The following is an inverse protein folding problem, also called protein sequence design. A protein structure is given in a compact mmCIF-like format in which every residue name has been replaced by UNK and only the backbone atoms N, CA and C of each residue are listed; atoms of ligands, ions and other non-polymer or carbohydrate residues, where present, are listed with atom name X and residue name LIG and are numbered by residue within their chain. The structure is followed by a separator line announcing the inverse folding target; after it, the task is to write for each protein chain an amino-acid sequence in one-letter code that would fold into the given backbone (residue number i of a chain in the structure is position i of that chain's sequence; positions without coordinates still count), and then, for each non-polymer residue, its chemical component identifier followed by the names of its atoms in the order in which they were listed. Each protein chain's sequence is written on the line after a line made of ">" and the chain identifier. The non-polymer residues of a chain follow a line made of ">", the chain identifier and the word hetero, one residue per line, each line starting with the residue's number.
data_IF_158497745082
#
_entry.id   IF_158497745082
#
_cell.length_a   1.000
_cell.length_b   1.000
_cell.length_c   1.000
_cell.angle_alpha   90.00
_cell.angle_beta   90.00
_cell.angle_gamma   90.00
#
_symmetry.space_group_name_H-M   'P 1'
#
loop_
_entity.id
_entity.type
_entity.pdbx_description
1 polymer ?
#
# COMPACT_ATOMS: atom_id res chain seq x y z
N UNK A 1 24.19 -8.19 -58.11
CA UNK A 1 23.67 -8.78 -56.99
C UNK A 1 24.15 -8.54 -55.53
N UNK A 2 25.69 -8.19 -55.77
CA UNK A 2 26.77 -7.68 -54.37
C UNK A 2 26.47 -6.00 -53.90
N UNK A 3 25.53 -4.94 -54.37
CA UNK A 3 25.32 -4.17 -53.93
C UNK A 3 23.87 -4.32 -53.32
N UNK A 4 22.95 -5.08 -53.62
CA UNK A 4 21.36 -5.26 -52.76
C UNK A 4 21.59 -6.05 -51.44
N UNK A 5 22.80 -6.91 -51.64
CA UNK A 5 23.31 -7.68 -50.05
C UNK A 5 24.43 -6.36 -49.20
N UNK A 6 25.21 -5.82 -49.93
CA UNK A 6 25.84 -5.01 -48.89
C UNK A 6 24.77 -3.72 -48.02
N UNK A 7 23.45 -3.66 -48.90
CA UNK A 7 22.56 -2.12 -48.64
C UNK A 7 21.89 -3.53 -47.57
N UNK A 8 21.62 -4.69 -47.52
CA UNK A 8 20.49 -5.09 -46.52
C UNK A 8 21.20 -5.40 -45.01
N UNK A 9 22.65 -6.15 -45.05
CA UNK A 9 23.47 -5.57 -44.34
C UNK A 9 23.90 -4.63 -43.19
N UNK A 10 23.72 -3.47 -43.91
CA UNK A 10 24.17 -2.43 -43.16
C UNK A 10 22.63 -1.90 -42.74
N UNK A 11 21.42 -2.15 -43.03
CA UNK A 11 20.44 -1.57 -42.86
C UNK A 11 19.91 -2.72 -41.48
N UNK A 12 20.40 -4.12 -41.53
CA UNK A 12 20.06 -5.21 -40.22
C UNK A 12 20.79 -4.43 -39.04
N UNK A 13 22.11 -4.07 -40.00
CA UNK A 13 23.04 -4.00 -38.45
C UNK A 13 22.53 -2.70 -37.94
N UNK A 14 21.86 -1.25 -38.48
CA UNK A 14 21.48 -0.01 -37.61
C UNK A 14 20.19 -0.31 -37.21
N UNK A 15 19.37 -1.07 -37.68
CA UNK A 15 17.77 -1.46 -36.82
C UNK A 15 17.97 -1.53 -35.39
N UNK A 16 18.64 -2.16 -34.81
CA UNK A 16 18.56 -2.35 -33.56
C UNK A 16 19.25 -0.99 -32.51
N UNK A 17 20.50 -0.12 -33.51
CA UNK A 17 20.80 0.95 -32.37
C UNK A 17 20.00 1.98 -32.87
N UNK A 18 18.86 2.09 -33.39
CA UNK A 18 17.58 2.68 -33.47
C UNK A 18 16.92 2.94 -32.14
N UNK A 19 16.40 1.32 -31.84
CA UNK A 19 16.06 0.75 -31.00
C UNK A 19 16.79 1.20 -29.91
N UNK A 20 17.60 1.49 -29.32
CA UNK A 20 18.21 1.44 -27.75
C UNK A 20 18.25 3.13 -27.65
N UNK A 21 18.12 4.12 -28.78
CA UNK A 21 18.13 5.52 -28.27
C UNK A 21 16.83 5.83 -28.03
N UNK A 22 15.93 5.16 -27.95
CA UNK A 22 14.35 5.27 -27.00
C UNK A 22 14.52 5.03 -25.57
N UNK A 23 15.59 4.63 -24.69
CA UNK A 23 15.61 4.14 -23.77
C UNK A 23 15.30 5.89 -22.69
N UNK A 24 14.37 6.05 -21.99
CA UNK A 24 14.67 7.67 -21.58
C UNK A 24 15.84 7.48 -20.49
N UNK A 25 17.01 8.13 -20.95
CA UNK A 25 18.24 8.53 -19.97
C UNK A 25 17.18 9.65 -19.14
N UNK A 26 17.67 9.07 -17.95
CA UNK A 26 17.50 9.99 -16.75
C UNK A 26 18.50 10.82 -16.17
N UNK A 27 18.28 11.27 -16.95
CA UNK A 27 19.69 12.55 -16.91
C UNK A 27 19.47 13.75 -15.66
N UNK A 28 19.90 13.97 -14.07
CA UNK A 28 19.23 14.43 -13.54
C UNK A 28 18.87 13.61 -11.93
N UNK A 29 19.30 12.48 -12.07
CA UNK A 29 19.21 11.78 -10.71
C UNK A 29 20.33 10.99 -10.20
N UNK A 30 21.26 11.98 -9.94
CA UNK A 30 22.34 11.50 -9.28
C UNK A 30 22.75 11.33 -7.73
N UNK A 31 21.87 11.25 -7.09
CA UNK A 31 21.72 10.63 -5.39
C UNK A 31 20.81 9.55 -5.46
N UNK A 32 21.69 8.58 -4.42
CA UNK A 32 20.16 7.12 -4.69
C UNK A 32 19.23 8.06 -3.97
N UNK A 33 19.37 8.87 -2.95
CA UNK A 33 18.64 9.38 -2.00
C UNK A 33 17.27 9.82 -2.80
N UNK A 34 17.53 10.42 -3.85
CA UNK A 34 16.75 10.71 -5.14
C UNK A 34 15.73 9.66 -5.70
N UNK A 35 16.16 8.21 -5.24
CA UNK A 35 15.55 6.80 -6.17
C UNK A 35 14.73 6.41 -5.12
N UNK A 36 14.43 6.72 -3.90
CA UNK A 36 12.89 6.36 -3.44
C UNK A 36 11.81 6.24 -4.08
N UNK A 37 11.56 6.85 -5.24
CA UNK A 37 10.61 6.90 -5.89
C UNK A 37 10.73 5.81 -7.65
N UNK A 38 10.88 4.60 -6.96
CA UNK A 38 11.63 3.73 -8.22
C UNK A 38 10.00 3.52 -9.22
N UNK A 39 8.98 3.65 -8.45
CA UNK A 39 7.71 3.91 -9.22
C UNK A 39 7.31 5.20 -9.35
N UNK A 40 6.69 6.09 -10.06
CA UNK A 40 6.06 7.51 -10.11
C UNK A 40 4.90 7.06 -9.57
N UNK A 41 4.48 7.87 -8.65
CA UNK A 41 3.39 8.08 -7.93
C UNK A 41 3.27 7.47 -6.47
N UNK A 42 4.62 6.90 -6.17
CA UNK A 42 4.60 6.28 -4.44
C UNK A 42 5.05 7.16 -3.46
N UNK A 43 4.10 6.94 -2.49
CA UNK A 43 3.70 7.77 -1.28
C UNK A 43 3.98 6.89 0.25
N UNK A 44 3.91 7.79 1.02
CA UNK A 44 3.69 7.30 2.50
C UNK A 44 2.34 7.53 2.87
N UNK A 45 1.67 6.57 3.33
CA UNK A 45 0.20 6.97 3.51
C UNK A 45 -0.41 7.19 5.21
N UNK A 46 -0.56 7.95 5.62
CA UNK A 46 -1.01 8.66 7.12
C UNK A 46 -1.74 8.76 7.47
N UNK A 47 -2.59 7.91 8.71
CA UNK A 47 -4.04 8.14 9.08
C UNK A 47 -3.75 9.10 9.87
N UNK A 48 -4.86 10.22 9.65
CA UNK A 48 -5.49 10.99 10.34
C UNK A 48 -6.33 10.71 10.61
N UNK A 49 -6.72 10.47 12.71
CA UNK A 49 -7.90 10.14 13.49
C UNK A 49 -7.92 11.30 14.18
N UNK A 50 -9.45 11.09 15.05
CA UNK A 50 -9.92 12.08 16.06
C UNK A 50 -8.55 12.60 16.84
N UNK A 51 -7.55 11.42 17.78
CA UNK A 51 -7.03 12.08 18.39
C UNK A 51 -5.51 12.59 18.09
N UNK A 52 -5.46 12.50 16.95
CA UNK A 52 -4.57 13.84 16.35
C UNK A 52 -5.12 15.47 16.45
N UNK A 53 -5.07 15.81 17.88
CA UNK A 53 -5.76 17.08 18.35
C UNK A 53 -4.77 17.71 17.56
N UNK A 54 -4.70 18.66 17.16
CA UNK A 54 -4.01 19.43 16.83
C UNK A 54 -3.24 20.50 17.69
N UNK A 55 -1.79 20.21 17.91
CA UNK A 55 -1.20 20.93 19.18
C UNK A 55 -0.30 20.07 19.95
N UNK A 56 -0.45 18.85 19.97
CA UNK A 56 0.58 18.13 20.73
C UNK A 56 1.62 17.76 20.06
N UNK A 57 3.00 18.90 20.50
CA UNK A 57 4.12 19.16 19.94
C UNK A 57 4.50 17.12 19.62
N UNK A 58 4.53 16.35 20.13
CA UNK A 58 5.61 15.19 20.12
C UNK A 58 4.17 13.78 19.59
N UNK A 59 3.36 14.15 19.25
CA UNK A 59 2.28 13.19 18.19
C UNK A 59 3.20 12.96 17.34
N UNK A 60 3.73 11.17 17.34
CA UNK A 60 4.20 10.48 16.40
C UNK A 60 2.97 9.95 15.59
N UNK A 61 3.04 10.19 14.29
CA UNK A 61 2.06 10.20 12.76
C UNK A 61 2.01 8.65 12.68
N UNK A 62 0.53 8.42 12.60
CA UNK A 62 0.01 7.07 12.21
C UNK A 62 0.21 6.16 10.91
N UNK A 63 0.80 5.50 10.22
CA UNK A 63 0.87 5.32 9.19
C UNK A 63 0.57 3.99 8.77
N UNK A 64 0.02 3.76 7.47
CA UNK A 64 -1.05 2.73 7.11
C UNK A 64 0.46 1.44 6.86
N UNK A 65 -0.12 0.09 7.38
CA UNK A 65 1.21 -0.93 7.22
C UNK A 65 0.46 -1.82 6.79
N UNK A 66 0.81 -3.29 6.42
CA UNK A 66 0.70 -5.15 7.05
C UNK A 66 1.48 -5.18 8.39
N UNK A 67 0.28 -5.43 8.63
CA UNK A 67 0.61 -6.78 9.33
C UNK A 67 1.00 -7.99 9.50
N UNK A 68 2.21 -8.23 8.59
CA UNK A 68 3.25 -9.40 8.48
C UNK A 68 3.25 -9.60 10.09
N UNK A 69 2.55 -11.21 9.74
CA UNK A 69 3.25 -12.31 11.16
C UNK A 69 4.74 -11.80 10.69
N UNK A 70 5.49 -10.90 11.95
CA UNK A 70 6.89 -11.09 12.01
C UNK A 70 7.30 -12.19 12.21
N UNK A 71 7.76 -13.01 11.10
CA UNK A 71 8.32 -14.12 11.22
C UNK A 71 9.25 -14.70 12.17
N UNK A 72 9.35 -15.24 13.01
CA UNK A 72 10.27 -14.95 14.07
C UNK A 72 11.66 -14.58 13.90
N UNK A 73 11.79 -13.53 14.04
CA UNK A 73 13.53 -13.14 13.91
C UNK A 73 13.86 -14.53 14.73
N UNK A 74 14.25 -15.39 14.28
CA UNK A 74 14.95 -16.17 14.40
C UNK A 74 16.75 -15.71 14.63
N UNK A 75 16.56 -14.71 15.75
CA UNK A 75 17.91 -14.34 16.39
C UNK A 75 18.62 -15.54 16.73
N UNK A 76 19.36 -15.96 15.32
CA UNK A 76 20.49 -17.05 15.78
C UNK A 76 21.08 -16.12 16.94
N UNK A 77 21.13 -16.43 18.00
CA UNK A 77 22.14 -16.65 19.03
C UNK A 77 23.18 -17.42 18.57
N UNK A 78 24.50 -16.25 18.65
CA UNK A 78 25.79 -16.55 18.04
C UNK A 78 26.25 -17.75 18.47
N UNK A 79 26.42 -18.89 17.61
CA UNK A 79 26.61 -20.22 17.89
C UNK A 79 28.01 -20.09 18.79
N UNK A 80 28.21 -20.90 20.23
CA UNK A 80 29.50 -20.65 20.78
C UNK A 80 30.81 -20.94 19.50
N UNK A 81 31.63 -20.17 19.18
CA UNK A 81 32.87 -19.51 18.31
C UNK A 81 33.35 -21.34 18.45
N UNK A 82 33.31 -22.11 17.65
CA UNK A 82 34.14 -22.75 17.74
C UNK A 82 35.32 -22.89 15.95
N UNK A 83 36.08 -22.45 15.99
CA UNK A 83 37.18 -22.63 15.28
C UNK A 83 37.49 -23.41 14.27
N UNK A 84 36.67 -23.58 13.34
CA UNK A 84 37.26 -23.92 11.89
C UNK A 84 36.64 -22.86 10.49
N UNK A 85 37.85 -22.60 9.91
CA UNK A 85 37.86 -22.09 8.20
C UNK A 85 36.93 -23.47 7.27
N UNK A 86 36.28 -22.87 7.29
CA UNK A 86 35.66 -23.70 5.70
C UNK A 86 34.83 -22.47 5.17
N UNK A 87 35.20 -21.87 4.08
CA UNK A 87 34.87 -20.86 2.81
C UNK A 87 32.73 -21.29 2.60
N UNK A 88 32.66 -20.35 3.53
CA UNK A 88 31.04 -20.40 3.73
C UNK A 88 30.30 -19.76 2.36
N UNK A 89 30.44 -19.98 1.42
CA UNK A 89 29.56 -19.76 0.12
C UNK A 89 28.05 -19.47 1.30
N UNK A 90 27.89 -17.76 0.98
CA UNK A 90 26.61 -16.79 1.50
C UNK A 90 26.05 -17.51 0.85
N UNK A 91 25.41 -18.65 0.67
CA UNK A 91 24.16 -18.69 -0.17
C UNK A 91 23.09 -17.33 0.38
N UNK A 92 22.54 -16.25 0.08
CA UNK A 92 21.32 -15.69 0.20
C UNK A 92 20.63 -16.34 -0.02
N UNK A 93 19.80 -16.73 1.30
CA UNK A 93 18.05 -17.45 1.46
C UNK A 93 17.32 -16.36 0.31
N UNK A 94 16.87 -17.22 -0.12
CA UNK A 94 16.09 -16.24 -0.80
C UNK A 94 15.10 -15.27 -0.02
N UNK A 95 15.23 -13.83 -0.34
CA UNK A 95 14.41 -13.00 0.35
C UNK A 95 12.90 -13.80 0.74
N UNK A 96 12.38 -13.95 1.74
CA UNK A 96 11.18 -14.91 1.94
C UNK A 96 10.06 -13.84 1.57
N UNK A 97 9.42 -13.93 0.24
CA UNK A 97 8.52 -13.22 -0.23
C UNK A 97 7.47 -12.80 0.75
N UNK A 98 7.12 -11.52 0.80
CA UNK A 98 6.61 -10.56 1.61
C UNK A 98 5.43 -11.52 2.25
N UNK A 99 4.82 -11.68 3.66
CA UNK A 99 3.53 -12.42 3.68
C UNK A 99 1.99 -11.71 4.07
N UNK A 100 1.37 -12.04 3.14
CA UNK A 100 -0.04 -11.65 3.39
C UNK A 100 0.17 -11.50 4.73
N UNK A 101 -0.66 -10.22 4.96
CA UNK A 101 -1.45 -9.45 5.90
C UNK A 101 -2.61 -8.73 5.78
N UNK A 102 -3.16 -8.05 6.95
CA UNK A 102 -4.15 -7.71 7.59
C UNK A 102 -3.45 -6.37 7.24
N UNK A 103 -4.25 -5.20 6.68
CA UNK A 103 -3.84 -3.77 6.67
C UNK A 103 -3.87 -3.13 8.26
N UNK A 104 -3.17 -2.18 8.96
CA UNK A 104 -3.41 -2.00 10.00
C UNK A 104 -2.98 -0.90 9.74
N UNK A 105 -2.91 0.35 10.75
CA UNK A 105 -2.64 1.54 11.24
C UNK A 105 -1.59 1.71 12.60
N UNK A 106 -0.86 1.77 12.58
CA UNK A 106 0.38 2.14 13.15
C UNK A 106 1.15 3.08 13.33
N UNK A 107 1.97 3.62 14.58
CA UNK A 107 2.96 4.45 14.75
C UNK A 107 4.32 3.79 13.98
N UNK A 108 5.01 4.55 13.25
CA UNK A 108 6.11 3.62 12.53
C UNK A 108 6.90 5.26 12.23
N UNK A 109 8.24 5.00 12.37
CA UNK A 109 9.54 5.50 11.99
C UNK A 109 9.65 5.66 10.71
N UNK A 110 9.67 4.51 10.11
CA UNK A 110 9.88 4.20 8.60
C UNK A 110 8.79 3.31 7.91
N UNK A 111 7.44 4.43 7.39
CA UNK A 111 6.33 3.88 7.14
C UNK A 111 6.98 3.50 5.52
N UNK A 112 6.25 2.48 4.98
CA UNK A 112 5.86 1.66 4.23
C UNK A 112 5.22 2.42 2.95
N UNK A 113 5.87 2.25 1.42
CA UNK A 113 5.16 3.16 0.67
C UNK A 113 4.21 2.29 -0.28
N UNK A 114 3.12 3.27 -0.63
CA UNK A 114 2.09 2.93 -1.75
C UNK A 114 1.85 3.43 -2.95
N UNK A 115 1.01 3.34 -3.36
CA UNK A 115 0.62 3.81 -5.08
C UNK A 115 -0.44 2.90 -5.25
N UNK A 116 -1.22 3.84 -6.11
CA UNK A 116 -2.19 3.54 -7.32
C UNK A 116 -1.68 3.38 -8.38
N UNK A 117 -1.59 2.12 -8.95
CA UNK A 117 -1.52 1.66 -10.72
C UNK A 117 -2.79 1.01 -11.07
N UNK A 118 -3.51 1.29 -12.13
CA UNK A 118 -4.55 0.91 -12.69
C UNK A 118 -5.49 0.73 -11.88
N UNK A 119 -6.00 1.19 -10.62
CA UNK A 119 -7.56 1.55 -9.76
C UNK A 119 -7.28 0.53 -8.78
N UNK A 120 -6.12 0.05 -8.99
CA UNK A 120 -5.30 -1.09 -7.81
C UNK A 120 -4.68 -0.31 -6.94
N UNK A 121 -4.72 -0.33 -5.19
CA UNK A 121 -3.51 0.17 -4.20
C UNK A 121 -2.48 -1.14 -4.29
N UNK A 122 -1.16 -1.06 -4.53
CA UNK A 122 -0.20 -1.29 -4.13
C UNK A 122 0.60 -1.04 -2.83
N UNK A 123 1.09 -1.89 -2.13
CA UNK A 123 2.40 -2.35 -1.14
C UNK A 123 3.58 -2.51 -1.61
N UNK A 124 4.41 -1.14 -1.55
CA UNK A 124 5.75 -1.95 -1.69
C UNK A 124 6.55 -2.79 -0.62
N UNK A 125 6.95 -3.69 -0.47
CA UNK A 125 7.45 -4.57 0.40
C UNK A 125 8.84 -4.41 0.79
N UNK A 126 9.37 -4.86 -0.96
CA UNK A 126 10.63 -4.94 -1.33
C UNK A 126 11.10 -4.68 -3.01
N UNK A 127 12.49 -4.37 -3.20
CA UNK A 127 12.80 -4.82 -4.54
C UNK A 127 12.16 -5.72 -5.60
N UNK A 128 11.80 -6.82 -4.79
CA UNK A 128 11.37 -7.99 -5.48
C UNK A 128 9.64 -8.42 -5.32
N UNK A 129 9.28 -7.53 -4.36
CA UNK A 129 7.55 -7.82 -3.76
C UNK A 129 7.11 -6.87 -3.91
N UNK A 130 5.95 -6.78 -4.64
CA UNK A 130 4.51 -5.67 -4.35
C UNK A 130 3.38 -6.44 -4.17
N UNK A 131 2.75 -6.21 -3.66
CA UNK A 131 1.81 -6.58 -2.89
C UNK A 131 0.52 -5.49 -3.08
N UNK A 132 -0.70 -6.47 -3.74
CA UNK A 132 -1.81 -5.61 -4.09
C UNK A 132 -2.79 -5.75 -2.64
N UNK A 133 -2.91 -4.47 -2.44
CA UNK A 133 -4.11 -4.09 -1.27
C UNK A 133 -5.41 -4.45 -1.76
N UNK A 134 -6.28 -5.85 -1.38
CA UNK A 134 -7.40 -5.81 -1.76
C UNK A 134 -8.05 -5.70 -0.56
N UNK A 135 -9.80 -5.52 -0.95
CA UNK A 135 -10.89 -4.97 -0.27
C UNK A 135 -11.40 -6.36 0.02
N UNK A 136 -11.76 -7.35 1.04
CA UNK A 136 -12.37 -8.95 1.30
C UNK A 136 -13.73 -8.68 1.90
N UNK A 137 -14.28 -9.41 1.80
CA UNK A 137 -15.42 -9.71 2.82
C UNK A 137 -15.25 -10.31 3.87
N UNK A 138 -15.38 -9.40 4.92
CA UNK A 138 -15.36 -9.94 6.58
C UNK A 138 -16.60 -10.59 6.98
N UNK A 139 -17.28 -11.99 7.03
CA UNK A 139 -17.76 -12.10 7.27
C UNK A 139 -17.65 -12.07 8.99
N UNK A 140 -16.69 -12.02 9.77
CA UNK A 140 -16.57 -11.72 11.18
C UNK A 140 -16.73 -11.14 11.99
N UNK A 141 -16.67 -9.71 11.36
CA UNK A 141 -17.02 -8.40 12.44
C UNK A 141 -18.54 -8.01 12.08
N UNK A 142 -18.99 -7.92 12.91
CA UNK A 142 -21.03 -7.62 12.75
C UNK A 142 -20.77 -6.24 12.75
N UNK A 143 -21.16 -5.60 11.46
CA UNK A 143 -21.07 -4.32 11.33
C UNK A 143 -20.00 -4.12 10.42
N UNK A 144 -18.94 -4.84 10.01
CA UNK A 144 -18.14 -4.43 9.51
C UNK A 144 -17.30 -5.09 8.13
N UNK A 145 -18.57 -4.99 7.10
CA UNK A 145 -18.41 -5.96 6.38
C UNK A 145 -17.09 -5.96 5.08
N UNK A 146 -16.08 -4.71 5.03
CA UNK A 146 -15.26 -4.64 4.44
C UNK A 146 -13.96 -4.82 5.13
N UNK A 147 -12.51 -5.78 5.06
CA UNK A 147 -11.22 -5.13 5.48
C UNK A 147 -9.96 -5.33 4.24
N UNK A 148 -9.39 -4.55 4.15
CA UNK A 148 -7.99 -3.99 3.97
C UNK A 148 -7.08 -5.18 3.95
N UNK A 149 -6.78 -5.94 2.99
CA UNK A 149 -5.63 -7.46 3.13
C UNK A 149 -4.87 -7.35 2.27
N UNK A 150 -3.21 -7.37 2.52
CA UNK A 150 -2.35 -7.09 1.55
C UNK A 150 -1.90 -8.75 1.12
N UNK A 151 -2.07 -9.19 0.12
CA UNK A 151 -1.75 -10.70 -0.74
C UNK A 151 -1.38 -11.17 -2.00
N UNK A 152 -0.62 -11.80 -2.33
CA UNK A 152 0.22 -11.73 -3.35
C UNK A 152 -0.52 -12.00 -4.47
N UNK A 153 -2.09 -12.72 -4.48
CA UNK A 153 -2.98 -12.15 -5.09
C UNK A 153 -3.72 -10.74 -5.98
N UNK A 154 -3.94 -10.31 -6.98
CA UNK A 154 -4.54 -9.27 -7.09
C UNK A 154 -6.00 -10.29 -6.78
N UNK A 155 -7.19 -9.25 -5.97
CA UNK A 155 -8.36 -9.61 -5.46
C UNK A 155 -9.37 -9.04 -4.79
N UNK A 156 -10.31 -9.28 -4.20
CA UNK A 156 -11.06 -8.61 -3.28
C UNK A 156 -12.65 -8.24 -3.76
N UNK A 157 -13.33 -7.55 -3.88
CA UNK A 157 -14.63 -6.99 -4.01
C UNK A 157 -14.62 -6.96 -5.49
N UNK A 158 -15.43 -7.70 -6.50
CA UNK A 158 -15.36 -7.45 -8.04
C UNK A 158 -15.89 -5.70 -8.34
N UNK A 159 -15.35 -5.08 -9.19
CA UNK A 159 -15.73 -3.69 -9.28
C UNK A 159 -15.44 -2.47 -8.77
N UNK A 160 -14.37 -3.19 -7.55
CA UNK A 160 -13.67 -2.56 -6.11
C UNK A 160 -12.55 -1.34 -7.30
N UNK A 161 -12.38 -0.47 -7.01
CA UNK A 161 -11.14 1.05 -7.44
C UNK A 161 -10.30 1.86 -6.40
N UNK A 162 -9.45 1.66 -6.48
CA UNK A 162 -8.59 2.77 -5.58
C UNK A 162 -8.58 3.99 -5.90
N UNK A 163 -8.80 4.74 -5.38
CA UNK A 163 -8.35 6.62 -6.26
C UNK A 163 -7.80 7.91 -5.19
N UNK A 164 -7.04 8.25 -5.71
CA UNK A 164 -6.97 9.64 -4.71
C UNK A 164 -7.96 10.89 -4.86
N UNK A 165 -8.42 11.85 -3.88
CA UNK A 165 -8.96 12.75 -4.21
C UNK A 165 -8.14 13.92 -3.20
N UNK A 166 -7.27 14.74 -4.53
CA UNK A 166 -6.52 15.31 -3.34
C UNK A 166 -4.86 14.76 -2.89
N UNK A 167 -5.11 14.58 -1.71
CA UNK A 167 -4.09 13.72 -0.66
C UNK A 167 -4.94 12.52 -0.49
N UNK A 168 -6.23 12.69 -0.24
CA UNK A 168 -6.99 11.76 0.70
C UNK A 168 -7.40 10.24 -0.53
N UNK A 169 -7.09 9.14 0.50
CA UNK A 169 -7.67 7.48 -0.49
C UNK A 169 -8.83 7.49 -0.37
N UNK A 170 -9.41 7.09 -1.34
CA UNK A 170 -10.86 6.64 -1.70
C UNK A 170 -10.89 4.86 -2.26
N UNK A 171 -11.93 4.46 -1.80
CA UNK A 171 -12.27 3.06 -2.34
C UNK A 171 -13.92 3.44 -2.69
N UNK A 172 -13.94 2.82 -4.56
CA UNK A 172 -15.46 2.74 -4.66
C UNK A 172 -15.33 1.52 -5.13
N UNK A 173 -16.80 1.04 -5.66
CA UNK A 173 -17.47 0.43 -6.22
C UNK A 173 -18.68 0.40 -6.65
N UNK A 174 -18.72 0.87 -8.04
CA UNK A 174 -19.86 1.30 -8.51
C UNK A 174 -20.51 2.66 -8.26
N UNK A 175 -21.32 2.86 -7.85
CA UNK A 175 -22.09 4.39 -7.44
C UNK A 175 -21.77 4.96 -6.27
N UNK A 176 -21.49 3.77 -5.03
CA UNK A 176 -20.81 3.95 -3.88
C UNK A 176 -19.46 4.20 -3.49
N UNK A 177 -19.20 4.81 -2.72
CA UNK A 177 -17.65 4.76 -2.04
C UNK A 177 -17.59 4.83 -0.54
N UNK A 178 -16.51 5.16 0.10
CA UNK A 178 -16.16 4.86 1.55
C UNK A 178 -16.18 6.19 1.90
N UNK A 179 -16.59 7.49 1.25
CA UNK A 179 -16.05 8.68 1.59
C UNK A 179 -14.99 9.23 2.20
N UNK A 180 -13.70 8.38 1.94
CA UNK A 180 -12.51 8.49 2.25
C UNK A 180 -12.17 7.84 3.93
N UNK A 181 -13.26 7.70 4.36
CA UNK A 181 -13.23 7.64 6.12
C UNK A 181 -12.91 5.92 6.29
N UNK A 182 -12.19 5.28 6.63
CA UNK A 182 -11.24 3.79 7.19
C UNK A 182 -11.52 3.91 8.75
N UNK A 183 -11.78 2.76 9.31
CA UNK A 183 -11.73 2.28 10.52
C UNK A 183 -10.45 1.33 11.09
N UNK A 184 -10.20 1.67 12.29
CA UNK A 184 -8.91 0.87 13.08
C UNK A 184 -9.80 0.02 13.86
N UNK A 185 -9.89 -1.06 13.66
CA UNK A 185 -10.58 -2.00 15.05
C UNK A 185 -9.99 -3.58 15.22
N UNK A 186 -9.98 -3.73 16.25
CA UNK A 186 -9.32 -4.66 17.00
C UNK A 186 -10.38 -6.12 16.20
N UNK A 187 -9.79 -7.37 15.70
CA UNK A 187 -10.84 -8.20 14.96
C UNK A 187 -10.98 -9.23 16.38
N UNK A 188 -11.94 -10.27 16.20
CA UNK A 188 -12.08 -11.39 17.08
C UNK A 188 -10.90 -12.25 17.41
N UNK A 189 -9.58 -11.95 17.27
CA UNK A 189 -8.43 -12.57 17.92
C UNK A 189 -7.65 -11.57 18.35
N UNK A 190 -8.30 -9.91 18.77
CA UNK A 190 -7.61 -8.91 18.90
C UNK A 190 -6.85 -8.36 18.41
N UNK A 191 -6.39 -8.69 16.95
CA UNK A 191 -5.73 -8.18 16.13
C UNK A 191 -6.00 -7.32 15.70
N UNK A 192 -5.53 -5.99 15.16
CA UNK A 192 -5.94 -4.68 14.30
C UNK A 192 -5.60 -4.96 13.33
N UNK A 193 -6.78 -4.42 12.59
CA UNK A 193 -7.20 -4.70 11.31
C UNK A 193 -8.12 -3.08 10.77
N UNK A 194 -7.31 -2.91 9.89
CA UNK A 194 -8.30 -1.55 8.89
C UNK A 194 -9.68 -1.93 7.63
N UNK A 195 -10.55 -1.05 8.20
CA UNK A 195 -11.98 -1.30 7.68
C UNK A 195 -12.72 -0.13 7.24
N UNK A 196 -13.72 -0.92 5.76
CA UNK A 196 -14.21 0.52 5.56
C UNK A 196 -15.34 0.17 5.04
N UNK A 197 -16.53 1.12 4.81
CA UNK A 197 -17.80 0.95 4.32
C UNK A 197 -18.25 1.49 3.27
N UNK A 198 -18.93 0.95 2.10
CA UNK A 198 -19.56 1.61 1.04
C UNK A 198 -20.57 2.78 0.94
N UNK A 199 -21.02 2.05 2.17
CA UNK A 199 -22.72 2.56 2.52
C UNK A 199 -23.27 3.26 3.36
N UNK A 200 -23.86 4.25 3.78
CA UNK A 200 -23.94 4.91 5.12
C UNK A 200 -25.45 4.70 5.13
N UNK A 201 -25.83 4.02 5.48
CA UNK A 201 -27.62 4.10 5.45
C UNK A 201 -28.20 4.39 6.94
N UNK A 202 -28.35 5.53 7.57
CA UNK A 202 -29.41 5.56 8.67
C UNK A 202 -30.25 4.37 8.92
N UNK A 203 -30.48 3.50 9.80
CA UNK A 203 -31.80 2.84 9.56
C UNK A 203 -32.81 3.68 10.81
N UNK A 204 -33.81 4.33 9.63
CA UNK A 204 -34.59 5.30 10.43
C UNK A 204 -35.40 4.65 10.85
N UNK A 205 -36.22 3.90 11.90
CA UNK A 205 -37.01 3.11 12.87
C UNK A 205 -38.41 3.61 12.20
N UNK A 206 -38.85 4.26 11.44
CA UNK A 206 -40.15 4.77 11.28
C UNK A 206 -40.78 4.96 9.60
N UNK A 207 -39.90 4.59 8.27
CA UNK A 207 -40.16 4.23 7.20
C UNK A 207 -39.31 3.87 5.90
N UNK A 208 -39.51 2.75 5.56
CA UNK A 208 -38.73 1.97 4.76
C UNK A 208 -38.04 2.85 4.16
N UNK A 209 -36.89 2.54 3.61
CA UNK A 209 -35.82 2.74 2.62
C UNK A 209 -35.38 3.75 1.45
N UNK A 210 -34.84 4.88 2.86
CA UNK A 210 -34.22 6.41 2.41
C UNK A 210 -33.32 6.60 2.75
N UNK A 211 -32.19 5.81 2.07
CA UNK A 211 -30.65 6.36 2.32
C UNK A 211 -30.71 7.63 2.50
N UNK A 212 -30.81 8.80 3.47
CA UNK A 212 -31.14 10.48 3.16
C UNK A 212 -29.91 10.71 3.04
N UNK A 213 -30.14 12.00 1.59
CA UNK A 213 -29.30 12.38 1.46
C UNK A 213 -28.57 13.38 2.87
N UNK A 214 -28.16 12.74 3.72
CA UNK A 214 -27.91 13.57 4.72
C UNK A 214 -26.13 14.40 4.45
N UNK A 215 -26.27 14.91 4.62
CA UNK A 215 -24.44 15.43 4.33
C UNK A 215 -24.09 15.46 6.28
N UNK A 216 -23.10 14.82 6.25
CA UNK A 216 -22.41 15.21 7.42
C UNK A 216 -23.11 14.20 8.94
N UNK A 217 -23.90 13.48 8.73
CA UNK A 217 -24.88 12.44 10.17
C UNK A 217 -23.60 11.39 9.84
N UNK A 218 -22.56 11.60 10.52
CA UNK A 218 -21.79 10.48 10.90
C UNK A 218 -22.22 9.29 11.79
N UNK A 219 -23.31 7.85 11.27
CA UNK A 219 -23.07 7.07 12.37
C UNK A 219 -22.07 6.84 13.26
N UNK A 220 -22.39 6.78 14.64
CA UNK A 220 -20.78 6.61 15.24
C UNK A 220 -20.11 5.11 14.84
N UNK A 221 -18.94 5.36 15.17
CA UNK A 221 -18.03 4.25 14.87
C UNK A 221 -18.53 2.90 15.56
N UNK A 222 -18.39 1.82 15.00
CA UNK A 222 -18.96 0.37 15.68
C UNK A 222 -18.14 0.54 17.28
N UNK A 223 -18.67 -0.08 17.90
CA UNK A 223 -17.86 0.03 19.51
C UNK A 223 -16.00 -0.49 19.39
N UNK A 224 -15.54 0.21 19.65
CA UNK A 224 -13.85 0.03 19.68
C UNK A 224 -13.00 0.01 18.43
N UNK A 225 -14.02 0.71 17.74
CA UNK A 225 -13.16 1.47 16.29
C UNK A 225 -12.77 2.64 16.57
N UNK A 226 -11.74 3.16 15.99
CA UNK A 226 -11.08 4.05 15.75
C UNK A 226 -11.47 4.57 14.48
N UNK A 227 -12.22 5.63 14.14
CA UNK A 227 -12.29 6.47 12.39
C UNK A 227 -10.70 7.30 12.28
N UNK A 228 -10.26 7.18 10.77
CA UNK A 228 -9.43 7.65 10.04
C UNK A 228 -9.57 8.05 8.70
N UNK A 229 -9.04 8.75 8.30
CA UNK A 229 -8.87 9.37 7.05
C UNK A 229 -7.54 9.25 6.48
N UNK A 230 -7.54 9.03 5.46
CA UNK A 230 -5.67 8.14 4.72
C UNK A 230 -5.36 8.97 4.03
N UNK A 231 -4.20 9.89 4.14
CA UNK A 231 -3.48 10.92 3.22
C UNK A 231 -2.26 10.44 2.93
N UNK A 232 -2.10 10.46 1.65
CA UNK A 232 -1.04 10.77 0.39
C UNK A 232 0.44 11.72 0.53
N UNK A 233 1.30 11.54 1.84
CA UNK A 233 2.09 12.35 1.88
C UNK A 233 3.74 11.76 1.00
N UNK A 234 3.98 13.21 0.32
CA UNK A 234 5.17 13.34 -0.42
C UNK A 234 5.92 13.77 0.77
N UNK A 235 7.09 12.58 1.13
CA UNK A 235 8.15 13.37 2.09
C UNK A 235 9.28 13.81 0.88
N UNK A 236 8.77 14.98 0.13
CA UNK A 236 9.25 15.77 -0.31
C UNK A 236 10.09 17.39 0.40
N UNK A 237 10.29 17.30 1.66
CA UNK A 237 10.76 18.09 2.72
C UNK A 237 12.06 17.82 2.22
N UNK A 238 12.68 17.83 1.26
CA UNK A 238 14.43 18.48 0.98
C UNK A 238 14.14 19.72 1.86
N UNK A 239 15.05 20.07 2.76
CA UNK A 239 15.70 20.47 3.29
C UNK A 239 16.15 21.46 2.57
N UNK A 240 15.90 23.09 2.05
CA UNK A 240 16.89 24.01 1.33
C UNK A 240 17.69 24.46 2.09
#
# INVERSE_FOLDING_TARGET
>A
MTFTALLLAIAAYLAPLLLVSGMPSFDGVTSWSTMNTLVPGMSQLQGLGPTAAAGEVNSVPFYMSIAAPRGTHLELHPAPARSRTRHAHARRSPALAGLPGNVTIYRNKAPPLFYIHQNQLWHYHNESTILPVNVQNSTRAAGLPLQMVADPQPGGVPGGRWRWQGTMLFYENGPQNNQGLFYACQDVNGLNGLFLFLQWCVASPENSGVCADSMMGSSPPPAGCTPFTIHSFSSSRMTD
#
